data_IF_304216226014
#
_entry.id   IF_304216226014
#
_cell.length_a   1.000
_cell.length_b   1.000
_cell.length_c   1.000
_cell.angle_alpha   90.00
_cell.angle_beta   90.00
_cell.angle_gamma   90.00
#
_symmetry.space_group_name_H-M   'P 1'
#
loop_
_entity.id
_entity.type
_entity.pdbx_description
1 polymer ?
#
# COMPACT_ATOMS: atom_id res chain seq x y z
N UNK A 1 -5.80 -15.51 2.18
CA UNK A 1 -4.62 -15.02 3.23
C UNK A 1 -5.36 -13.51 3.25
N UNK A 2 -5.52 -13.09 4.44
CA UNK A 2 -5.07 -11.70 4.49
C UNK A 2 -4.12 -11.59 5.30
N UNK A 3 -3.27 -9.96 5.43
CA UNK A 3 -2.44 -9.49 5.87
C UNK A 3 -2.59 -7.62 5.93
N UNK A 4 -2.37 -7.45 7.42
CA UNK A 4 -2.68 -6.09 7.99
C UNK A 4 -1.46 -5.44 8.51
N UNK A 5 -0.40 -4.38 7.85
CA UNK A 5 0.91 -4.12 8.31
C UNK A 5 -0.08 -2.13 8.74
N UNK A 6 0.85 -1.46 9.50
CA UNK A 6 0.73 -0.19 9.89
C UNK A 6 2.17 0.49 9.16
N UNK A 7 1.90 1.26 8.32
CA UNK A 7 2.65 2.36 7.56
C UNK A 7 2.66 3.65 7.86
N UNK A 8 3.58 4.48 8.18
CA UNK A 8 2.96 5.80 8.39
C UNK A 8 1.97 6.07 8.56
N UNK A 9 1.59 5.37 9.98
CA UNK A 9 0.59 5.84 10.78
C UNK A 9 -1.25 5.59 10.19
N UNK A 10 -0.69 4.74 8.98
CA UNK A 10 -1.99 4.43 8.33
C UNK A 10 -2.29 2.87 8.10
N UNK A 11 -3.35 2.06 8.14
CA UNK A 11 -3.04 0.54 7.99
C UNK A 11 -3.21 0.43 6.84
N UNK A 12 -2.92 -0.80 6.04
CA UNK A 12 -2.98 -1.65 4.81
C UNK A 12 -3.27 -2.58 4.86
N UNK A 13 -4.52 -3.09 4.23
CA UNK A 13 -5.10 -4.65 3.92
C UNK A 13 -4.83 -4.81 2.44
N UNK A 14 -3.71 -6.51 2.35
CA UNK A 14 -3.92 -6.98 1.67
C UNK A 14 -4.64 -8.48 1.65
N UNK A 15 -5.33 -8.89 0.72
CA UNK A 15 -5.96 -9.78 0.54
C UNK A 15 -4.99 -10.49 -0.60
N UNK A 16 -4.69 -12.03 -0.51
CA UNK A 16 -4.41 -13.21 -1.61
C UNK A 16 -5.44 -14.22 -1.37
N UNK A 17 -5.64 -14.60 -2.98
CA UNK A 17 -6.95 -15.71 -3.12
C UNK A 17 -5.83 -16.43 -4.11
N UNK A 18 -5.75 -17.88 -3.65
CA UNK A 18 -5.23 -19.28 -4.06
C UNK A 18 -5.07 -20.27 -3.25
N UNK A 19 -5.60 -21.28 -4.56
CA UNK A 19 -5.83 -22.42 -3.69
C UNK A 19 -4.21 -23.01 -2.79
N UNK A 20 -3.51 -22.59 -2.69
CA UNK A 20 -1.96 -22.49 -1.99
C UNK A 20 -1.98 -21.70 -0.93
N UNK A 21 -1.89 -22.07 0.41
CA UNK A 21 -1.83 -20.90 1.13
C UNK A 21 -0.76 -20.17 1.13
N UNK A 22 0.48 -20.68 0.70
CA UNK A 22 1.96 -20.01 0.80
C UNK A 22 1.94 -19.03 -0.49
N UNK A 23 1.34 -19.39 -1.44
CA UNK A 23 0.77 -18.28 -2.38
C UNK A 23 -0.20 -17.53 -2.41
N UNK A 24 -0.87 -17.55 -1.55
CA UNK A 24 -2.10 -16.77 -1.04
C UNK A 24 -1.64 -15.93 -0.32
N UNK A 25 -0.38 -16.07 0.68
CA UNK A 25 0.07 -15.18 1.51
C UNK A 25 1.28 -14.58 0.80
N UNK A 26 1.84 -14.97 -0.42
CA UNK A 26 2.65 -14.00 -0.96
C UNK A 26 1.90 -12.76 -1.76
N UNK A 27 0.74 -13.37 -2.49
CA UNK A 27 -0.25 -11.77 -3.04
C UNK A 27 -0.36 -11.51 -2.16
N UNK A 28 -1.23 -11.46 -0.57
CA UNK A 28 -2.04 -10.63 0.36
C UNK A 28 -0.42 -9.57 0.71
N UNK A 29 0.53 -9.88 0.71
CA UNK A 29 1.72 -9.21 1.07
C UNK A 29 2.17 -8.30 -0.11
N UNK A 30 1.92 -8.40 -1.33
CA UNK A 30 2.26 -8.12 -2.66
C UNK A 30 0.77 -7.01 -2.77
N UNK A 31 0.28 -6.94 -1.85
CA UNK A 31 -1.22 -6.11 -1.92
C UNK A 31 -0.72 -5.35 -1.06
N UNK A 32 -0.25 -5.29 -0.26
CA UNK A 32 0.37 -4.72 1.09
C UNK A 32 1.37 -3.68 0.48
N UNK A 33 2.08 -4.22 0.20
CA UNK A 33 3.78 -2.77 -0.59
C UNK A 33 3.07 -2.42 -1.63
N UNK A 34 2.41 -2.69 -2.71
CA UNK A 34 2.05 -2.11 -3.93
C UNK A 34 0.88 -0.56 -3.14
N UNK A 35 -0.08 -0.94 -2.38
CA UNK A 35 -0.61 -0.56 -1.89
C UNK A 35 -0.11 0.85 -0.59
N UNK A 36 0.90 0.06 -0.16
CA UNK A 36 1.88 1.48 0.60
C UNK A 36 2.52 2.12 -0.31
N UNK A 37 3.26 1.35 -1.61
CA UNK A 37 4.13 2.22 -2.37
C UNK A 37 2.97 3.25 -3.12
N UNK A 38 2.05 3.10 -3.42
CA UNK A 38 1.21 4.39 -4.14
C UNK A 38 0.54 5.05 -2.96
N UNK A 39 0.84 5.25 -1.87
CA UNK A 39 0.53 6.09 -0.82
C UNK A 39 1.44 6.82 -0.46
N UNK A 40 2.58 6.21 -0.94
CA UNK A 40 4.03 7.36 -0.98
C UNK A 40 4.31 8.19 -1.89
N UNK A 41 3.51 7.26 -3.13
CA UNK A 41 3.33 8.50 -4.65
C UNK A 41 2.76 9.03 -4.38
N UNK A 42 1.29 8.84 -3.87
CA UNK A 42 -0.13 10.57 -3.71
C UNK A 42 0.70 11.26 -2.78
N UNK A 43 1.95 10.69 -1.64
CA UNK A 43 1.91 12.04 -0.66
C UNK A 43 2.94 12.98 -1.60
N UNK A 44 3.80 12.11 -2.34
CA UNK A 44 4.61 13.38 -2.82
C UNK A 44 3.88 14.02 -4.06
N UNK A 45 3.09 13.49 -4.61
CA UNK A 45 2.24 14.13 -5.99
C UNK A 45 1.71 15.19 -5.12
N UNK A 46 0.80 15.09 -3.76
CA UNK A 46 0.47 16.31 -3.24
C UNK A 46 1.27 17.30 -2.65
N UNK A 47 2.12 16.65 -2.18
CA UNK A 47 3.14 17.65 -1.41
C UNK A 47 3.78 19.03 -2.75
N UNK A 48 4.09 18.11 -3.83
CA UNK A 48 4.72 18.81 -5.41
C UNK A 48 3.07 19.79 -5.69
N UNK A 49 2.05 19.71 -5.74
CA UNK A 49 0.90 20.27 -6.32
C UNK A 49 0.75 21.36 -5.23
N UNK A 50 1.02 21.07 -3.73
CA UNK A 50 0.56 22.29 -2.76
C UNK A 50 1.77 23.57 -3.04
N UNK A 51 3.56 22.91 -3.45
CA UNK A 51 4.17 23.61 -3.69
C UNK A 51 4.12 24.75 -4.92
N UNK A 52 3.54 24.10 -5.67
CA UNK A 52 3.55 24.65 -7.12
C UNK A 52 2.10 25.77 -7.24
N UNK A 53 0.85 25.45 -6.27
CA UNK A 53 -0.30 25.97 -6.27
C UNK A 53 0.02 27.05 -5.17
N UNK A 54 0.94 27.18 -4.65
CA UNK A 54 1.55 28.72 -4.01
C UNK A 54 1.06 28.71 -2.60
N UNK A 55 1.63 28.25 -1.79
CA UNK A 55 2.11 29.33 -0.50
C UNK A 55 3.47 29.66 -0.56
#
# INVERSE_FOLDING_TARGET
LSFITEYRGRRFLGLGLATDIVEAGVKALIFVLNNTYLADQIDQQKNQQERVAGV
#
